data_IF_184080809890
#
_entry.id   IF_184080809890
#
_cell.length_a   1.000
_cell.length_b   1.000
_cell.length_c   1.000
_cell.angle_alpha   90.00
_cell.angle_beta   90.00
_cell.angle_gamma   90.00
#
_symmetry.space_group_name_H-M   'P 1'
#
loop_
_entity.id
_entity.type
_entity.pdbx_description
1 polymer ?
#
# COMPACT_ATOMS: atom_id res chain seq x y z
N UNK A 1 11.70 14.17 -13.87
CA UNK A 1 11.10 14.42 -12.01
C UNK A 1 9.78 14.04 -11.84
N UNK A 2 9.05 13.60 -11.05
CA UNK A 2 7.83 13.06 -11.10
C UNK A 2 7.11 14.41 -10.56
N UNK A 3 6.13 14.92 -11.47
CA UNK A 3 5.18 15.59 -11.19
C UNK A 3 3.66 15.44 -10.10
N UNK A 4 3.81 15.78 -8.95
CA UNK A 4 2.76 15.42 -8.39
C UNK A 4 2.89 15.35 -6.94
N UNK A 5 4.35 14.37 -7.12
CA UNK A 5 4.23 13.62 -6.11
C UNK A 5 5.29 14.50 -4.49
N UNK A 6 4.91 13.74 -3.95
CA UNK A 6 5.64 14.58 -2.06
C UNK A 6 7.17 13.83 -2.44
N UNK A 7 8.02 14.71 -1.36
CA UNK A 7 9.35 13.88 -0.79
C UNK A 7 8.89 12.52 -0.57
N UNK A 8 10.72 11.66 -0.90
CA UNK A 8 10.67 10.58 -0.11
C UNK A 8 10.18 10.17 1.03
N UNK A 9 10.69 11.26 1.84
CA UNK A 9 10.27 10.75 3.41
C UNK A 9 8.73 10.94 3.64
N UNK A 10 7.64 12.04 3.11
CA UNK A 10 6.52 12.22 3.05
C UNK A 10 6.06 10.69 2.78
N UNK A 11 6.63 10.11 1.25
CA UNK A 11 5.90 8.78 1.24
C UNK A 11 6.26 7.74 2.01
N UNK A 12 7.93 7.90 2.59
CA UNK A 12 8.00 6.26 3.78
C UNK A 12 6.74 6.67 4.68
N UNK A 13 6.78 8.08 5.30
CA UNK A 13 5.90 8.12 6.83
C UNK A 13 4.83 7.59 6.32
N UNK A 14 4.00 8.18 5.38
CA UNK A 14 2.77 7.53 4.56
C UNK A 14 2.56 5.89 4.84
N UNK A 15 3.40 5.47 4.38
CA UNK A 15 3.88 3.78 4.39
C UNK A 15 3.65 3.14 5.60
N UNK A 16 4.58 3.77 6.29
CA UNK A 16 5.07 3.36 7.57
C UNK A 16 3.64 3.63 8.62
N UNK A 17 3.16 4.58 8.55
CA UNK A 17 1.66 4.92 8.93
C UNK A 17 0.43 3.72 8.52
N UNK A 18 0.14 3.77 7.66
CA UNK A 18 -0.76 2.86 6.70
C UNK A 18 -0.64 1.28 7.52
N UNK A 19 0.74 0.84 7.47
CA UNK A 19 0.98 -0.42 8.02
C UNK A 19 0.77 -0.60 9.36
N UNK A 20 1.23 0.51 9.97
CA UNK A 20 0.82 0.49 11.72
C UNK A 20 -0.71 0.06 11.39
N UNK A 21 -1.52 1.45 10.86
CA UNK A 21 -2.88 0.72 10.93
C UNK A 21 -3.64 -0.46 11.20
N UNK A 22 -3.38 -1.00 9.35
CA UNK A 22 -3.40 -2.31 9.10
C UNK A 22 -2.92 -3.14 10.33
N UNK A 23 -2.12 -2.99 10.95
CA UNK A 23 -1.51 -4.23 11.91
C UNK A 23 -2.41 -3.97 13.56
N UNK A 24 -2.18 -2.83 13.54
CA UNK A 24 -2.89 -2.31 14.86
C UNK A 24 -4.46 -1.85 15.05
N UNK A 25 -5.18 -1.48 14.33
CA UNK A 25 -6.34 -0.44 14.39
C UNK A 25 -7.20 -1.28 13.05
N UNK A 26 -7.03 -1.91 12.63
CA UNK A 26 -7.58 -2.74 11.58
C UNK A 26 -8.26 -4.32 12.20
N UNK A 27 -9.32 -5.06 12.05
CA UNK A 27 -9.49 -5.83 12.54
C UNK A 27 -9.89 -6.62 11.46
N UNK A 28 -9.43 -6.99 10.09
CA UNK A 28 -9.94 -6.91 9.23
C UNK A 28 -8.81 -8.63 8.48
N UNK A 29 -9.14 -9.74 9.15
CA UNK A 29 -8.35 -10.85 9.13
C UNK A 29 -8.27 -11.09 7.47
N UNK A 30 -8.96 -10.33 6.36
CA UNK A 30 -8.29 -10.38 4.92
C UNK A 30 -7.11 -9.78 4.62
N UNK A 31 -6.88 -8.58 5.58
CA UNK A 31 -5.71 -7.52 5.51
C UNK A 31 -5.02 -8.04 6.78
N UNK A 32 -5.15 -9.16 7.24
CA UNK A 32 -3.91 -9.44 8.18
C UNK A 32 -2.51 -9.97 7.33
N UNK A 33 -2.74 -10.18 6.52
CA UNK A 33 -1.14 -11.21 5.64
C UNK A 33 -0.72 -10.09 4.24
N UNK A 34 -1.43 -8.97 4.18
CA UNK A 34 -1.09 -8.01 3.51
C UNK A 34 0.07 -6.99 3.87
N UNK A 35 0.99 -6.47 2.85
CA UNK A 35 2.21 -5.99 3.22
C UNK A 35 1.90 -4.92 2.29
N UNK A 36 2.30 -3.56 3.12
CA UNK A 36 2.25 -2.33 2.58
C UNK A 36 3.66 -2.10 1.97
N UNK A 37 4.00 -2.09 0.46
CA UNK A 37 4.63 -2.19 -0.16
C UNK A 37 5.56 -0.49 -0.50
N UNK A 38 4.58 0.53 -0.34
CA UNK A 38 5.10 1.43 -0.81
C UNK A 38 4.01 2.41 -0.88
N UNK A 39 4.77 3.68 -0.89
CA UNK A 39 3.20 4.54 -0.74
C UNK A 39 3.86 6.20 -1.96
N UNK A 40 2.63 6.32 -2.77
CA UNK A 40 3.18 8.09 -3.14
C UNK A 40 1.93 8.93 -3.25
N UNK A 41 2.44 9.83 -2.54
CA UNK A 41 1.30 10.81 -2.08
C UNK A 41 1.80 11.98 -2.76
N UNK A 42 0.53 12.42 -3.72
CA UNK A 42 0.71 13.76 -4.51
C UNK A 42 1.40 15.21 -3.68
N UNK A 43 1.98 16.18 -4.33
CA UNK A 43 2.13 17.15 -4.06
C UNK A 43 1.34 18.09 -2.88
N UNK A 44 0.13 17.72 -3.76
CA UNK A 44 -0.70 19.01 -1.96
C UNK A 44 -1.64 17.80 -1.30
N UNK A 45 -0.48 16.53 -1.40
CA UNK A 45 -1.51 15.94 -0.74
C UNK A 45 -3.07 15.58 -0.64
N UNK A 46 -3.35 15.75 -1.85
CA UNK A 46 -4.90 14.95 -2.01
C UNK A 46 -5.22 13.70 -2.74
N UNK A 47 -3.90 13.16 -3.11
CA UNK A 47 -4.25 11.47 -3.28
C UNK A 47 -2.77 10.91 -2.89
N UNK A 48 -3.12 9.45 -2.61
CA UNK A 48 -2.20 9.05 -1.92
C UNK A 48 -2.56 7.09 -2.43
N UNK A 49 -1.57 7.02 -3.30
CA UNK A 49 -1.24 5.76 -3.59
C UNK A 49 -0.86 4.61 -3.28
N UNK A 50 -1.37 4.10 -2.78
CA UNK A 50 -0.72 2.82 -1.37
C UNK A 50 -0.42 1.07 -2.74
N UNK A 51 0.67 1.11 -2.37
CA UNK A 51 1.07 -0.03 -3.17
C UNK A 51 1.35 -0.99 -2.14
N UNK A 52 0.98 -2.54 -2.45
CA UNK A 52 0.40 -3.44 -1.67
C UNK A 52 0.84 -4.85 -1.96
N UNK A 53 1.33 -5.69 -1.72
CA UNK A 53 1.34 -7.23 -1.84
C UNK A 53 0.42 -7.92 -1.09
N UNK A 54 0.29 -9.13 -1.43
CA UNK A 54 -0.93 -10.16 -1.24
C UNK A 54 -0.53 -11.48 -1.95
N UNK A 55 -1.01 -12.69 -1.23
CA UNK A 55 -1.08 -13.83 -1.69
C UNK A 55 -2.40 -13.85 -3.48
N UNK A 56 -1.79 -14.76 -3.99
CA UNK A 56 -2.63 -14.47 -5.29
C UNK A 56 -3.69 -14.82 -5.32
N UNK A 57 -4.42 -15.83 -4.94
CA UNK A 57 -5.20 -16.15 -4.05
C UNK A 57 -6.70 -15.51 -3.68
N UNK A 58 -5.92 -14.52 -3.27
CA UNK A 58 -6.67 -13.12 -2.09
C UNK A 58 -6.48 -11.98 -2.75
N UNK A 59 -6.33 -12.02 -4.12
CA UNK A 59 -6.74 -10.56 -4.59
C UNK A 59 -7.61 -10.17 -4.68
N UNK A 60 -9.01 -10.56 -4.67
CA UNK A 60 -9.88 -10.09 -5.02
C UNK A 60 -10.67 -9.56 -3.63
N UNK A 61 -10.34 -10.81 -2.48
CA UNK A 61 -10.52 -10.49 -1.36
C UNK A 61 -10.12 -9.35 -0.46
N UNK A 62 -8.71 -9.58 -0.64
CA UNK A 62 -8.00 -7.84 -0.45
C UNK A 62 -8.64 -6.92 -1.07
N UNK A 63 -8.81 -6.13 -2.18
CA UNK A 63 -9.16 -5.49 -2.54
C UNK A 63 -10.56 -4.86 -2.64
N UNK A 64 -11.38 -5.70 -1.93
CA UNK A 64 -12.64 -5.50 -1.14
C UNK A 64 -12.69 -4.95 0.11
N UNK A 65 -11.68 -5.98 0.55
CA UNK A 65 -11.36 -5.43 2.54
C UNK A 65 -10.86 -3.84 2.27
N UNK A 66 -9.76 -3.74 1.45
CA UNK A 66 -9.52 -2.44 1.44
C UNK A 66 -10.37 -1.08 0.77
N UNK A 67 -11.42 -1.63 0.18
CA UNK A 67 -12.55 -0.79 -0.34
C UNK A 67 -13.10 -0.49 1.09
N UNK A 68 -13.84 -1.23 1.51
CA UNK A 68 -14.41 -1.38 2.88
C UNK A 68 -13.60 -0.53 4.21
N UNK A 69 -12.20 -0.92 4.23
CA UNK A 69 -11.83 0.13 5.51
C UNK A 69 -11.14 1.13 4.94
N UNK A 70 -11.22 1.77 3.89
CA UNK A 70 -10.69 2.76 3.18
C UNK A 70 -11.45 4.44 3.77
N UNK A 71 -12.26 4.14 4.03
CA UNK A 71 -12.32 5.56 5.04
C UNK A 71 -12.11 5.97 6.21
N UNK A 72 -11.75 4.83 7.58
CA UNK A 72 -11.25 4.30 8.58
C UNK A 72 -9.68 4.65 8.18
N UNK A 73 -9.15 4.02 7.16
CA UNK A 73 -7.92 4.07 7.50
C UNK A 73 -7.19 5.55 6.48
N UNK A 74 -7.88 6.28 6.12
CA UNK A 74 -8.06 7.39 5.76
C UNK A 74 -7.83 8.93 6.95
N UNK A 75 -8.72 7.92 7.99
CA UNK A 75 -9.38 9.04 9.04
C UNK A 75 -8.34 8.76 9.74
N UNK A 76 -7.59 7.79 10.49
CA UNK A 76 -6.95 7.46 11.03
C UNK A 76 -5.29 7.65 10.75
N UNK A 77 -5.07 7.78 9.74
CA UNK A 77 -3.59 8.15 8.68
C UNK A 77 -3.31 9.54 9.33
N UNK A 78 -4.38 10.73 8.31
CA UNK A 78 -4.73 12.29 8.66
C UNK A 78 -4.45 12.51 10.14
N UNK A 79 -5.20 11.65 10.76
CA UNK A 79 -4.94 12.32 12.27
C UNK A 79 -2.97 11.94 12.33
N UNK A 80 -2.94 10.62 12.30
CA UNK A 80 -1.70 10.87 12.65
C UNK A 80 -0.39 11.04 12.42
N UNK A 81 -0.49 11.47 10.85
CA UNK A 81 0.18 12.78 10.28
C UNK A 81 0.22 14.06 10.38
N UNK A 82 -0.84 14.38 11.78
CA UNK A 82 -1.73 15.72 11.62
C UNK A 82 -1.97 16.36 10.13
N UNK A 83 -2.23 16.33 9.22
CA UNK A 83 -2.67 16.39 8.34
C UNK A 83 -4.01 16.52 8.02
N UNK A 84 -4.05 18.30 7.61
CA UNK A 84 -5.23 18.74 7.64
C UNK A 84 -6.14 18.09 6.86
N UNK A 85 -5.80 17.57 5.67
CA UNK A 85 -6.75 16.74 5.06
C UNK A 85 -6.48 15.68 4.36
N UNK A 86 -7.84 14.38 5.11
CA UNK A 86 -7.15 13.03 4.72
C UNK A 86 -7.08 13.10 2.93
N UNK A 87 -6.12 12.46 2.26
CA UNK A 87 -5.91 12.23 1.13
C UNK A 87 -7.11 11.18 0.60
N UNK A 88 -7.15 11.10 -0.93
CA UNK A 88 -7.91 9.76 -1.39
C UNK A 88 -7.11 9.16 -1.64
N UNK A 89 -7.51 7.57 -0.92
CA UNK A 89 -6.66 6.47 -1.27
C UNK A 89 -6.85 5.63 -2.10
N UNK A 90 -5.91 5.53 -3.39
CA UNK A 90 -5.83 4.52 -4.17
C UNK A 90 -5.09 3.14 -3.81
N UNK A 91 -5.83 1.92 -3.62
CA UNK A 91 -5.02 0.63 -3.51
C UNK A 91 -4.79 0.16 -4.93
N UNK A 92 -3.46 -0.30 -4.75
CA UNK A 92 -2.96 -1.23 -6.03
C UNK A 92 -2.02 -2.00 -5.90
N UNK A 93 -2.05 -3.47 -6.51
CA UNK A 93 -1.17 -4.26 -6.32
C UNK A 93 -0.40 -4.16 -7.16
N UNK A 94 0.80 -4.52 -5.91
CA UNK A 94 2.40 -4.28 -6.28
C UNK A 94 2.70 -5.50 -6.77
N UNK A 95 2.77 -5.75 -8.23
CA UNK A 95 3.31 -7.11 -8.85
C UNK A 95 4.60 -7.18 -9.21
N UNK A 96 5.71 -5.52 -8.95
CA UNK A 96 6.86 -6.21 -8.45
C UNK A 96 7.51 -7.05 -8.26
N UNK A 97 7.14 -7.41 -7.11
CA UNK A 97 7.42 -8.63 -6.46
C UNK A 97 7.25 -9.92 -7.36
N UNK A 98 5.87 -10.41 -7.59
CA UNK A 98 5.87 -11.68 -9.03
C UNK A 98 6.42 -11.48 -9.55
N UNK A 99 6.95 -10.24 -10.60
CA UNK A 99 8.06 -10.39 -11.73
C UNK A 99 9.47 -11.04 -11.26
N UNK A 100 9.75 -10.22 -10.26
CA UNK A 100 10.84 -10.50 -9.07
C UNK A 100 10.70 -11.78 -9.42
N UNK A 101 10.03 -13.04 -8.70
CA UNK A 101 10.41 -13.99 -8.48
C UNK A 101 10.08 -14.76 -9.98
N UNK A 102 9.03 -14.62 -10.69
CA UNK A 102 9.29 -15.14 -11.91
C UNK A 102 10.51 -15.02 -12.51
N UNK A 103 10.99 -14.19 -12.80
CA UNK A 103 12.62 -13.73 -13.55
C UNK A 103 13.61 -14.87 -12.49
N UNK A 104 13.44 -14.68 -10.89
CA UNK A 104 14.60 -15.58 -10.27
C UNK A 104 13.75 -17.22 -10.54
N UNK A 105 12.94 -17.94 -10.89
CA UNK A 105 12.35 -18.74 -11.02
C UNK A 105 12.77 -19.13 -12.18
N UNK A 106 12.90 -18.28 -13.59
CA UNK A 106 13.00 -18.49 -14.95
C UNK A 106 15.05 -18.70 -14.76
N UNK A 107 15.67 -17.50 -14.26
CA UNK A 107 17.05 -18.35 -14.12
C UNK A 107 17.36 -19.42 -13.15
N UNK A 108 16.86 -19.95 -12.21
CA UNK A 108 17.00 -21.11 -11.70
C UNK A 108 17.06 -22.05 -12.34
N UNK A 109 15.87 -22.27 -12.99
CA UNK A 109 15.64 -23.41 -14.35
C UNK A 109 16.49 -23.16 -15.13
N UNK A 110 17.62 -22.22 -15.74
CA UNK A 110 18.54 -22.41 -16.74
C UNK A 110 19.11 -22.33 -16.12
N UNK A 111 20.06 -21.94 -14.97
CA UNK A 111 21.27 -22.79 -14.29
C UNK A 111 20.83 -24.49 -13.99
N UNK A 112 19.95 -25.21 -13.59
CA UNK A 112 19.60 -26.32 -13.80
C UNK A 112 20.29 -27.09 -14.80
#
# INVERSE_FOLDING_TARGET
>A
MKQGSSSRKVNEQAREVIASILLFDISDPKLSMVTITGCEVSFDRSVCNVYYSAEKERYDQVAEAFTRASGRIRSLMARRLSWRVAPELRFMLDRSVDTAERIAGALAREAA
#
